data_IF_908862552750
#
_entry.id   IF_908862552750
#
_cell.length_a   1.000
_cell.length_b   1.000
_cell.length_c   1.000
_cell.angle_alpha   90.00
_cell.angle_beta   90.00
_cell.angle_gamma   90.00
#
_symmetry.space_group_name_H-M   'P 1'
#
loop_
_entity.id
_entity.type
_entity.pdbx_description
1 polymer ?
#
# COMPACT_ATOMS: atom_id res chain seq x y z
N UNK A 1 -22.04 25.23 43.64
CA UNK A 1 -22.25 26.02 42.32
C UNK A 1 -21.94 24.87 41.48
N UNK A 2 -23.13 24.36 40.59
CA UNK A 2 -23.54 23.78 39.40
C UNK A 2 -23.17 24.96 38.06
N UNK A 3 -22.41 23.92 36.90
CA UNK A 3 -22.68 23.92 35.92
C UNK A 3 -22.14 22.97 35.27
N UNK A 4 -22.05 22.77 34.17
CA UNK A 4 -23.21 21.76 32.77
C UNK A 4 -22.93 20.92 32.09
N UNK A 5 -23.11 19.53 32.31
CA UNK A 5 -22.63 18.86 30.87
C UNK A 5 -23.85 19.30 29.80
N UNK A 6 -23.21 19.47 28.57
CA UNK A 6 -23.82 19.54 27.35
C UNK A 6 -23.34 17.84 26.70
N UNK A 7 -24.55 17.21 26.96
CA UNK A 7 -24.57 16.10 25.90
C UNK A 7 -25.52 16.73 24.55
N UNK A 8 -24.79 16.25 23.43
CA UNK A 8 -25.20 16.19 22.26
C UNK A 8 -25.79 14.82 21.88
N UNK A 9 -26.70 14.80 20.96
CA UNK A 9 -27.78 13.62 21.08
C UNK A 9 -27.25 13.02 19.61
N UNK A 10 -27.11 11.95 19.85
CA UNK A 10 -27.43 11.67 18.00
C UNK A 10 -28.39 11.47 17.64
N UNK A 11 -28.61 11.89 16.13
CA UNK A 11 -29.67 11.79 15.58
C UNK A 11 -29.11 10.44 14.09
N UNK A 12 -30.51 9.79 14.66
CA UNK A 12 -30.56 8.05 13.54
C UNK A 12 -31.24 9.00 12.58
N UNK A 13 -30.93 8.58 11.31
CA UNK A 13 -31.74 8.22 10.27
C UNK A 13 -30.77 7.19 9.59
N UNK A 14 -32.16 5.73 8.78
CA UNK A 14 -33.16 5.67 8.36
C UNK A 14 -33.50 4.50 7.99
N UNK A 15 -33.87 3.45 8.37
CA UNK A 15 -34.15 2.11 7.13
C UNK A 15 -34.39 2.64 6.10
N UNK A 16 -33.95 1.95 5.04
CA UNK A 16 -35.08 1.13 4.13
C UNK A 16 -34.05 -0.01 3.60
N UNK A 17 -35.24 -1.54 4.35
CA UNK A 17 -35.30 -2.49 4.14
C UNK A 17 -35.26 -2.67 2.40
N UNK A 18 -34.77 -3.92 2.07
CA UNK A 18 -34.19 -4.41 0.81
C UNK A 18 -34.58 -5.70 0.86
N UNK A 19 -36.08 -6.10 0.54
CA UNK A 19 -36.45 -7.35 0.45
C UNK A 19 -35.55 -8.28 -1.07
N UNK A 20 -34.71 -9.06 -0.22
CA UNK A 20 -34.03 -10.04 -1.34
C UNK A 20 -35.63 -11.14 -1.28
N UNK A 21 -36.37 -11.23 -2.34
CA UNK A 21 -36.86 -12.51 -2.92
C UNK A 21 -36.17 -13.47 -4.00
N UNK A 22 -35.88 -14.16 -3.16
CA UNK A 22 -35.21 -15.56 -3.71
C UNK A 22 -36.44 -16.36 -4.29
N UNK A 23 -36.04 -16.95 -5.56
CA UNK A 23 -37.01 -17.96 -6.38
C UNK A 23 -37.38 -19.27 -5.48
N UNK A 24 -38.27 -19.65 -5.34
CA UNK A 24 -38.48 -21.17 -5.18
C UNK A 24 -38.25 -21.87 -6.58
N UNK A 25 -38.13 -23.16 -6.17
CA UNK A 25 -38.03 -24.13 -7.25
C UNK A 25 -39.95 -24.27 -7.47
N UNK A 26 -40.34 -24.59 -8.71
CA UNK A 26 -40.70 -26.10 -8.99
C UNK A 26 -41.54 -26.25 -10.35
N UNK A 27 -41.09 -27.35 -11.11
CA UNK A 27 -41.66 -28.32 -11.79
C UNK A 27 -41.44 -27.63 -13.34
N UNK A 28 -40.92 -28.47 -14.05
CA UNK A 28 -41.42 -29.70 -14.87
C UNK A 28 -42.23 -29.39 -16.26
N UNK A 29 -41.74 -30.03 -17.37
CA UNK A 29 -42.43 -30.12 -18.66
C UNK A 29 -42.04 -29.43 -20.00
N UNK A 30 -41.28 -29.76 -20.69
CA UNK A 30 -41.74 -30.10 -22.27
C UNK A 30 -41.96 -29.37 -23.06
N UNK A 31 -41.39 -29.68 -24.10
CA UNK A 31 -42.00 -29.87 -25.68
C UNK A 31 -41.08 -28.89 -26.57
N UNK A 32 -40.33 -29.36 -27.33
CA UNK A 32 -39.94 -29.75 -29.04
C UNK A 32 -39.84 -28.60 -29.72
N UNK A 33 -39.10 -27.95 -30.88
CA UNK A 33 -39.22 -26.89 -32.00
C UNK A 33 -39.60 -25.68 -31.55
N UNK A 34 -39.13 -25.12 -32.64
CA UNK A 34 -38.45 -24.69 -34.13
C UNK A 34 -38.83 -23.30 -34.50
N UNK A 35 -38.35 -22.98 -35.73
CA UNK A 35 -38.71 -21.81 -36.66
C UNK A 35 -37.95 -20.35 -36.13
N UNK A 36 -36.82 -19.80 -37.12
CA UNK A 36 -36.49 -18.65 -37.72
C UNK A 36 -37.99 -18.22 -38.33
N UNK A 37 -38.17 -16.99 -37.53
CA UNK A 37 -38.96 -16.44 -38.44
C UNK A 37 -39.19 -15.42 -37.80
N UNK A 38 -39.15 -14.08 -39.32
CA UNK A 38 -39.08 -12.37 -39.87
C UNK A 38 -40.37 -12.08 -38.97
N UNK A 39 -40.51 -11.31 -38.76
CA UNK A 39 -41.51 -9.99 -38.98
C UNK A 39 -40.88 -9.11 -38.24
N UNK A 40 -40.89 -8.11 -39.65
CA UNK A 40 -41.23 -6.60 -39.41
C UNK A 40 -42.62 -6.60 -39.25
N UNK A 41 -42.69 -4.95 -38.20
CA UNK A 41 -43.17 -4.44 -37.77
C UNK A 41 -43.54 -3.19 -37.52
N UNK A 42 -43.52 -1.91 -37.84
CA UNK A 42 -43.60 -0.49 -37.75
C UNK A 42 -44.53 -0.03 -36.19
N UNK A 43 -43.83 0.37 -35.54
CA UNK A 43 -44.03 0.72 -34.32
C UNK A 43 -43.44 2.38 -34.10
N UNK A 44 -43.85 2.95 -35.34
CA UNK A 44 -43.61 4.49 -35.16
C UNK A 44 -44.97 5.13 -34.56
N UNK A 45 -44.77 5.34 -33.01
CA UNK A 45 -44.94 6.61 -32.63
C UNK A 45 -44.27 6.96 -31.36
N UNK A 46 -44.56 7.96 -31.38
CA UNK A 46 -44.38 8.84 -29.90
C UNK A 46 -43.12 9.32 -29.87
N UNK A 47 -42.87 10.38 -30.08
CA UNK A 47 -41.57 11.15 -29.40
C UNK A 47 -39.89 10.96 -29.25
N UNK A 48 -39.68 10.99 -30.95
CA UNK A 48 -37.97 11.85 -30.98
C UNK A 48 -38.38 13.37 -30.45
N UNK A 49 -38.38 13.61 -29.14
CA UNK A 49 -37.75 14.83 -28.92
C UNK A 49 -37.05 14.87 -27.35
N UNK A 50 -36.46 13.33 -27.27
CA UNK A 50 -35.09 13.57 -26.00
C UNK A 50 -33.48 14.76 -27.38
N UNK A 51 -33.86 15.56 -26.84
CA UNK A 51 -32.59 16.76 -27.76
C UNK A 51 -32.03 16.40 -27.19
N UNK A 52 -30.65 16.58 -27.85
CA UNK A 52 -29.16 16.66 -27.62
C UNK A 52 -29.23 16.91 -25.92
N UNK A 53 -30.28 18.07 -25.81
CA UNK A 53 -30.12 18.91 -24.05
C UNK A 53 -30.13 18.03 -22.99
N UNK A 54 -30.92 16.63 -23.50
CA UNK A 54 -31.34 15.89 -22.12
C UNK A 54 -29.53 14.67 -21.90
N UNK A 55 -29.22 14.74 -23.41
CA UNK A 55 -27.86 13.69 -23.10
C UNK A 55 -27.05 14.69 -22.29
N UNK A 56 -27.16 16.21 -22.92
CA UNK A 56 -26.03 16.68 -22.30
C UNK A 56 -26.10 17.29 -20.42
N UNK A 57 -27.52 17.28 -20.57
CA UNK A 57 -28.10 17.07 -18.60
C UNK A 57 -27.64 16.18 -17.74
N UNK A 58 -27.56 14.97 -18.84
CA UNK A 58 -26.97 13.52 -17.77
C UNK A 58 -25.71 13.33 -17.88
N UNK A 59 -25.06 14.28 -18.97
CA UNK A 59 -23.32 13.96 -18.76
C UNK A 59 -22.64 15.60 -18.31
N UNK A 60 -23.77 16.13 -17.49
CA UNK A 60 -23.20 17.20 -16.98
C UNK A 60 -22.49 16.77 -15.52
N UNK A 61 -21.17 16.76 -16.14
CA UNK A 61 -19.87 16.21 -14.89
C UNK A 61 -20.32 16.77 -13.75
N UNK A 62 -20.25 15.59 -12.87
CA UNK A 62 -20.49 15.57 -11.47
C UNK A 62 -19.03 16.90 -11.12
N UNK A 63 -19.60 18.11 -10.42
CA UNK A 63 -18.39 18.77 -10.04
C UNK A 63 -17.60 18.64 -9.51
N UNK A 64 -16.32 18.71 -9.95
CA UNK A 64 -15.25 17.85 -9.60
C UNK A 64 -14.75 18.27 -7.91
N UNK A 65 -15.06 17.28 -7.16
CA UNK A 65 -15.16 17.00 -5.50
C UNK A 65 -14.29 17.96 -5.24
N UNK A 66 -14.99 19.36 -4.14
CA UNK A 66 -14.00 19.91 -3.75
C UNK A 66 -12.65 20.52 -2.67
N UNK A 67 -11.80 19.75 -4.15
CA UNK A 67 -9.95 19.83 -3.63
C UNK A 67 -10.25 20.70 -2.39
N UNK A 68 -9.88 19.75 -1.13
CA UNK A 68 -9.61 20.35 0.26
C UNK A 68 -8.48 21.53 -0.26
N UNK A 69 -8.50 21.97 0.32
CA UNK A 69 -7.53 23.39 -0.28
C UNK A 69 -6.38 23.56 1.39
N UNK A 70 -5.68 22.67 1.69
CA UNK A 70 -4.78 22.67 2.97
C UNK A 70 -4.56 23.83 2.87
N UNK A 71 -5.27 24.98 3.46
CA UNK A 71 -4.68 26.20 3.88
C UNK A 71 -3.58 26.03 5.13
N UNK A 72 -2.67 25.68 4.96
CA UNK A 72 -1.28 25.98 5.97
C UNK A 72 -0.34 26.88 5.70
N UNK A 73 -0.54 28.50 5.91
CA UNK A 73 0.27 29.23 5.63
C UNK A 73 2.01 28.57 5.39
N UNK A 74 2.63 28.35 4.69
CA UNK A 74 4.17 27.34 4.12
C UNK A 74 4.76 28.58 4.81
N UNK A 75 5.86 27.36 5.91
CA UNK A 75 7.41 28.45 6.59
C UNK A 75 8.10 28.48 5.30
N UNK A 76 9.01 29.73 5.85
CA UNK A 76 10.14 29.80 4.73
C UNK A 76 11.13 28.75 4.71
N UNK A 77 11.13 27.19 5.34
CA UNK A 77 11.48 26.64 5.98
C UNK A 77 10.90 25.82 4.60
N UNK A 78 9.70 25.09 4.13
CA UNK A 78 8.85 24.08 3.81
C UNK A 78 8.81 24.83 2.04
N UNK A 79 8.73 26.15 1.69
CA UNK A 79 8.93 27.19 0.53
C UNK A 79 10.49 26.54 0.12
N UNK A 80 12.04 26.65 1.15
CA UNK A 80 13.00 26.46 0.42
C UNK A 80 12.89 25.03 0.31
N UNK A 81 12.45 24.06 0.76
CA UNK A 81 12.55 22.68 0.56
C UNK A 81 11.88 22.73 -0.70
N UNK A 82 10.95 23.16 -1.19
CA UNK A 82 10.29 22.90 -2.45
C UNK A 82 11.21 23.24 -3.32
N UNK A 83 11.72 24.87 -3.40
CA UNK A 83 12.56 25.08 -4.69
C UNK A 83 13.59 23.78 -4.66
N UNK A 84 14.21 23.31 -3.50
CA UNK A 84 14.81 22.33 -4.00
C UNK A 84 14.72 21.09 -4.49
N UNK A 85 13.19 21.02 -4.41
CA UNK A 85 12.68 19.46 -4.95
C UNK A 85 12.75 19.99 -6.94
N UNK A 86 12.39 21.42 -7.04
CA UNK A 86 11.66 21.58 -8.29
C UNK A 86 13.06 21.36 -9.17
N UNK A 87 14.42 21.86 -8.27
CA UNK A 87 15.54 21.79 -9.44
C UNK A 87 15.99 20.58 -9.16
N UNK A 88 16.11 19.32 -8.38
CA UNK A 88 15.85 18.09 -8.63
C UNK A 88 14.97 17.82 -9.84
N UNK A 89 13.95 18.01 -9.56
CA UNK A 89 13.40 17.59 -10.67
C UNK A 89 13.92 17.87 -11.92
N UNK A 90 14.29 18.58 -12.57
CA UNK A 90 15.12 19.31 -13.66
C UNK A 90 16.58 18.34 -13.73
N UNK A 91 16.89 17.33 -12.93
CA UNK A 91 17.91 16.77 -13.30
C UNK A 91 17.86 16.52 -14.65
N UNK A 92 18.51 15.87 -15.33
CA UNK A 92 18.65 15.20 -16.64
C UNK A 92 19.00 13.54 -16.51
N UNK A 93 18.61 12.85 -15.09
CA UNK A 93 19.18 11.28 -15.00
C UNK A 93 18.35 10.58 -15.77
N UNK A 94 18.87 9.95 -16.59
CA UNK A 94 17.65 8.35 -17.17
C UNK A 94 17.52 7.46 -16.44
N UNK A 95 17.39 7.85 -14.89
CA UNK A 95 17.48 6.88 -13.84
C UNK A 95 17.38 7.37 -12.42
N UNK A 96 16.66 6.86 -11.76
CA UNK A 96 16.86 7.18 -10.05
C UNK A 96 17.83 6.86 -9.33
N UNK A 97 18.55 5.49 -9.69
CA UNK A 97 19.83 4.72 -9.12
C UNK A 97 21.04 6.09 -9.50
N UNK A 98 20.63 6.84 -10.34
CA UNK A 98 21.58 7.50 -11.03
C UNK A 98 22.28 8.83 -9.35
N UNK A 99 23.60 8.24 -9.63
CA UNK A 99 24.58 9.18 -8.34
C UNK A 99 24.19 10.28 -8.17
N UNK A 100 24.00 10.83 -9.40
CA UNK A 100 23.60 12.37 -9.80
C UNK A 100 22.58 12.91 -9.11
N UNK A 101 21.59 11.90 -8.69
CA UNK A 101 20.09 12.98 -8.35
C UNK A 101 20.33 12.13 -6.43
N UNK A 102 20.80 11.06 -6.17
CA UNK A 102 21.10 11.18 -5.07
C UNK A 102 22.06 12.41 -4.39
N UNK A 103 23.31 12.31 -5.10
CA UNK A 103 24.47 13.20 -4.72
C UNK A 103 24.24 14.45 -4.43
N UNK A 104 23.33 15.04 -5.30
CA UNK A 104 22.53 16.58 -5.45
C UNK A 104 21.65 16.14 -4.41
N UNK A 105 20.76 15.61 -3.74
CA UNK A 105 20.15 15.35 -2.46
C UNK A 105 21.09 15.75 -1.29
N UNK A 106 22.08 15.04 -1.51
CA UNK A 106 23.04 15.08 -0.21
C UNK A 106 23.46 16.36 -0.09
N UNK A 107 24.02 16.61 -1.26
CA UNK A 107 24.60 18.19 -1.43
C UNK A 107 23.96 19.15 -0.71
N UNK A 108 22.68 19.30 -1.20
CA UNK A 108 21.69 20.25 -1.29
C UNK A 108 20.46 20.56 0.01
N UNK A 109 20.02 19.07 0.03
CA UNK A 109 19.29 18.87 1.54
C UNK A 109 19.48 18.89 2.95
N UNK A 110 19.34 19.87 3.43
CA UNK A 110 19.36 20.13 4.82
C UNK A 110 18.44 19.98 5.80
N UNK A 111 17.48 21.14 5.25
CA UNK A 111 16.42 21.32 6.76
C UNK A 111 16.19 20.51 7.33
N UNK A 112 16.16 20.52 8.20
CA UNK A 112 15.27 19.44 9.23
C UNK A 112 13.97 20.46 9.61
N UNK A 113 13.30 19.57 9.17
CA UNK A 113 11.58 19.26 8.99
C UNK A 113 10.78 18.50 10.13
N UNK A 114 9.80 19.28 10.82
CA UNK A 114 8.66 18.30 11.51
C UNK A 114 8.05 17.34 10.80
N UNK A 115 7.54 16.41 11.27
CA UNK A 115 6.61 15.50 10.74
C UNK A 115 5.40 15.94 9.83
N UNK A 116 4.79 17.12 10.33
CA UNK A 116 3.56 17.90 9.93
C UNK A 116 4.40 18.49 9.04
N UNK A 117 5.10 19.45 9.04
CA UNK A 117 5.81 20.11 8.00
C UNK A 117 6.40 19.02 6.70
N UNK A 118 6.97 17.94 6.95
CA UNK A 118 6.75 17.01 5.44
C UNK A 118 5.61 16.79 5.12
N UNK A 119 4.82 16.25 6.07
CA UNK A 119 3.38 16.01 5.30
C UNK A 119 2.69 17.00 4.47
N UNK A 120 3.17 18.47 4.86
CA UNK A 120 3.00 19.50 4.18
C UNK A 120 3.14 19.26 3.11
N UNK A 121 4.75 19.50 3.04
CA UNK A 121 5.52 19.57 1.45
C UNK A 121 5.07 18.25 0.96
N UNK A 122 5.31 17.23 1.25
CA UNK A 122 4.63 16.15 0.67
C UNK A 122 3.28 16.27 -0.22
N UNK A 123 2.55 16.92 0.37
CA UNK A 123 0.90 17.08 -0.36
C UNK A 123 1.55 18.46 -1.37
N UNK A 124 2.16 18.93 -1.27
CA UNK A 124 2.41 20.40 -2.10
C UNK A 124 3.54 19.86 -3.27
N UNK A 125 4.06 18.62 -2.88
CA UNK A 125 4.85 17.88 -3.95
C UNK A 125 3.93 17.50 -5.01
N UNK A 126 2.73 16.70 -4.39
CA UNK A 126 1.92 15.70 -5.37
C UNK A 126 1.21 16.63 -5.57
N UNK A 127 0.35 17.91 -5.27
CA UNK A 127 -0.46 18.64 -6.12
C UNK A 127 0.33 19.11 -7.01
N UNK A 128 2.09 19.81 -6.80
CA UNK A 128 2.30 20.39 -8.17
C UNK A 128 2.93 19.41 -8.95
N UNK A 129 2.67 18.59 -9.24
CA UNK A 129 3.15 17.36 -9.87
C UNK A 129 1.95 16.75 -10.76
N UNK A 130 0.91 16.79 -10.07
CA UNK A 130 -0.25 16.12 -10.63
C UNK A 130 -0.38 16.23 -12.17
N UNK A 131 -0.35 17.52 -12.73
CA UNK A 131 -0.61 16.98 -14.26
C UNK A 131 0.78 16.12 -14.89
N UNK A 132 1.64 15.70 -14.82
CA UNK A 132 2.73 15.02 -15.01
C UNK A 132 1.94 13.84 -14.78
N UNK A 133 1.69 13.15 -16.10
CA UNK A 133 1.28 11.41 -16.15
C UNK A 133 2.72 10.40 -15.29
N UNK A 134 2.26 10.01 -14.65
CA UNK A 134 2.52 8.85 -13.57
C UNK A 134 2.39 7.59 -14.28
N UNK A 135 3.43 6.68 -14.99
CA UNK A 135 3.14 5.16 -15.41
C UNK A 135 2.83 4.89 -13.98
N UNK A 136 1.66 4.06 -14.50
CA UNK A 136 1.37 2.64 -13.35
C UNK A 136 2.78 1.57 -13.37
N UNK A 137 3.40 1.71 -14.37
CA UNK A 137 4.59 0.64 -13.85
C UNK A 137 5.34 0.31 -12.84
N UNK A 138 5.55 1.97 -12.59
CA UNK A 138 6.64 1.72 -11.68
C UNK A 138 7.94 2.34 -11.75
N UNK A 139 8.07 2.24 -13.56
CA UNK A 139 9.33 3.24 -13.32
C UNK A 139 8.95 4.24 -14.00
N UNK A 140 8.15 5.25 -13.35
CA UNK A 140 8.01 6.41 -13.44
C UNK A 140 8.85 7.49 -12.60
N UNK A 141 9.72 8.59 -13.16
CA UNK A 141 10.71 9.02 -13.18
C UNK A 141 10.21 10.07 -11.72
N UNK A 142 9.32 10.75 -12.14
CA UNK A 142 8.89 11.63 -10.96
C UNK A 142 8.35 10.95 -9.44
N UNK A 143 7.38 9.84 -9.37
CA UNK A 143 6.53 8.98 -8.80
C UNK A 143 7.52 8.43 -8.05
N UNK A 144 8.97 7.90 -7.99
CA UNK A 144 10.62 7.33 -7.55
C UNK A 144 11.00 8.67 -6.96
N UNK A 145 11.02 9.68 -7.60
CA UNK A 145 11.82 11.29 -6.89
C UNK A 145 11.35 11.88 -6.13
N UNK A 146 9.90 11.67 -5.74
CA UNK A 146 9.32 11.71 -4.79
C UNK A 146 9.43 10.91 -3.59
N UNK A 147 9.23 10.11 -3.97
CA UNK A 147 9.58 8.59 -2.78
C UNK A 147 10.47 9.38 -1.97
N UNK A 148 11.56 9.17 -3.10
CA UNK A 148 13.23 9.01 -2.24
C UNK A 148 13.66 10.86 -1.85
N UNK A 149 13.03 12.10 -2.48
CA UNK A 149 13.58 12.94 -1.81
C UNK A 149 12.35 13.01 -0.71
N UNK A 150 11.30 12.89 -0.51
CA UNK A 150 10.55 12.49 1.22
C UNK A 150 11.09 11.87 1.79
N UNK A 151 11.71 10.42 1.91
CA UNK A 151 12.40 9.51 2.20
C UNK A 151 14.22 10.49 2.80
N UNK A 152 14.20 11.26 1.81
CA UNK A 152 15.76 11.93 2.24
C UNK A 152 15.40 12.82 3.56
N UNK A 153 14.22 13.81 2.99
CA UNK A 153 13.67 14.73 4.76
C UNK A 153 13.77 13.97 5.51
N UNK A 154 12.86 13.00 5.69
CA UNK A 154 12.62 12.15 7.12
C UNK A 154 13.63 11.68 7.46
N UNK A 155 14.99 11.83 6.57
CA UNK A 155 15.86 10.97 7.14
C UNK A 155 16.61 11.79 8.26
N UNK A 156 16.40 13.06 7.54
CA UNK A 156 17.62 14.58 7.90
C UNK A 156 16.92 14.70 9.39
N UNK A 157 15.71 14.84 9.08
CA UNK A 157 15.04 15.61 10.08
C UNK A 157 14.58 14.07 11.87
N UNK A 158 14.73 12.86 11.20
CA UNK A 158 14.93 11.52 12.13
C UNK A 158 16.51 11.54 12.79
N UNK A 159 17.24 12.31 12.15
CA UNK A 159 18.52 12.36 13.05
C UNK A 159 18.59 13.44 13.12
N UNK A 160 18.22 14.79 13.67
CA UNK A 160 17.14 15.89 14.27
C UNK A 160 16.31 15.26 15.54
N UNK A 161 16.71 13.90 15.64
CA UNK A 161 15.21 13.14 17.09
C UNK A 161 14.22 13.32 16.54
N UNK A 162 13.49 14.02 15.31
CA UNK A 162 11.85 13.80 14.97
C UNK A 162 12.18 12.44 14.34
N UNK A 163 10.09 11.74 14.68
CA UNK A 163 9.96 10.47 14.20
C UNK A 163 8.47 10.31 13.95
N UNK A 164 8.05 9.04 13.55
CA UNK A 164 6.46 8.79 13.37
C UNK A 164 6.01 9.96 12.39
N UNK A 165 6.30 9.91 11.61
CA UNK A 165 6.13 10.62 10.47
C UNK A 165 4.42 9.95 9.69
N UNK A 166 3.97 10.95 9.21
CA UNK A 166 2.36 10.44 8.65
C UNK A 166 2.33 10.74 6.80
N UNK A 167 2.35 10.30 5.96
CA UNK A 167 2.12 10.49 5.08
C UNK A 167 0.43 10.05 4.11
N UNK A 168 -0.01 11.32 3.22
CA UNK A 168 -0.87 10.58 2.75
C UNK A 168 -1.23 10.59 1.21
N UNK A 169 -1.07 9.66 0.38
CA UNK A 169 -0.63 8.94 -1.13
C UNK A 169 -2.29 8.88 -1.33
N UNK A 170 -3.10 9.32 -1.18
CA UNK A 170 -4.59 9.32 -1.59
C UNK A 170 -4.97 10.00 -2.60
N UNK A 171 -4.18 9.59 -3.77
CA UNK A 171 -4.43 10.33 -5.31
C UNK A 171 -4.73 9.29 -5.77
N UNK A 172 -5.78 8.94 -6.35
CA UNK A 172 -5.90 7.53 -7.22
C UNK A 172 -5.30 7.48 -8.57
N UNK A 173 -4.82 8.68 -9.30
CA UNK A 173 -3.91 8.62 -10.49
C UNK A 173 -2.26 8.48 -9.84
N UNK A 174 -1.89 8.64 -8.41
CA UNK A 174 -0.75 8.87 -8.59
C UNK A 174 -0.34 7.34 -7.41
N UNK A 175 0.35 6.18 -7.99
CA UNK A 175 1.12 5.28 -7.17
C UNK A 175 2.37 6.31 -6.77
N UNK A 176 3.03 6.23 -5.44
CA UNK A 176 3.72 6.82 -5.32
C UNK A 176 5.12 5.51 -4.82
N UNK A 177 6.37 5.52 -5.29
CA UNK A 177 7.31 4.76 -5.31
C UNK A 177 8.37 4.90 -4.58
N UNK A 178 9.43 3.82 -4.13
CA UNK A 178 10.75 4.25 -3.05
C UNK A 178 10.05 5.19 -2.04
N UNK A 179 9.45 4.89 -1.50
CA UNK A 179 8.97 5.69 -0.14
C UNK A 179 9.76 5.17 1.16
N UNK A 180 10.72 5.13 1.63
CA UNK A 180 11.23 4.85 2.59
C UNK A 180 12.55 4.11 2.32
N UNK A 181 13.23 4.32 0.92
CA UNK A 181 14.53 4.42 0.46
C UNK A 181 15.34 4.90 1.44
N UNK A 182 16.55 3.64 1.39
CA UNK A 182 17.65 4.20 2.19
C UNK A 182 17.12 4.70 3.55
N UNK A 183 16.32 4.29 4.03
CA UNK A 183 16.03 4.73 5.59
C UNK A 183 16.33 3.70 6.37
N UNK A 184 17.02 4.74 7.31
CA UNK A 184 18.44 3.99 8.37
C UNK A 184 17.73 4.60 10.31
N UNK A 185 17.03 3.70 10.65
CA UNK A 185 16.96 3.69 12.20
C UNK A 185 17.83 3.33 12.80
N UNK A 186 18.12 3.45 13.80
CA UNK A 186 18.89 2.47 14.78
C UNK A 186 18.13 1.72 15.91
N UNK A 187 18.97 0.47 16.30
CA UNK A 187 18.26 -0.72 17.32
C UNK A 187 17.46 -0.14 18.26
N UNK A 188 18.24 0.90 18.90
CA UNK A 188 17.23 1.46 20.27
C UNK A 188 15.76 2.65 20.15
N UNK A 189 16.04 3.43 18.71
CA UNK A 189 14.85 3.81 18.10
C UNK A 189 14.68 3.50 16.25
N UNK A 190 13.80 3.04 15.99
CA UNK A 190 13.36 2.95 15.08
C UNK A 190 13.10 3.68 14.13
N UNK A 191 12.94 4.16 12.97
CA UNK A 191 12.66 5.18 12.11
C UNK A 191 11.31 4.81 11.26
N UNK A 192 9.96 5.61 11.81
CA UNK A 192 8.66 5.20 12.19
C UNK A 192 7.93 6.19 10.81
N UNK A 193 7.39 5.25 9.70
CA UNK A 193 6.46 6.04 8.79
C UNK A 193 5.47 5.17 9.15
N UNK A 194 3.96 6.02 8.66
CA UNK A 194 2.33 5.87 8.59
C UNK A 194 2.15 6.41 7.43
N UNK A 195 1.65 5.79 6.32
CA UNK A 195 0.85 6.12 5.15
C UNK A 195 -0.39 6.04 5.13
N UNK A 196 -0.87 7.04 4.62
CA UNK A 196 -2.47 6.23 4.19
C UNK A 196 -2.97 6.57 3.04
N UNK A 197 -2.86 5.76 1.86
CA UNK A 197 -3.17 5.81 0.44
C UNK A 197 -2.16 4.69 -0.01
N UNK A 198 -2.42 4.01 -1.33
CA UNK A 198 -1.95 3.21 -2.40
C UNK A 198 -0.37 3.74 -2.59
N UNK A 199 0.59 2.57 -3.12
CA UNK A 199 2.06 2.56 -2.79
C UNK A 199 2.34 1.64 -4.62
N UNK A 200 3.38 2.17 -4.98
CA UNK A 200 4.01 0.97 -6.14
C UNK A 200 5.00 -0.07 -5.34
N UNK A 201 6.36 0.76 -5.51
CA UNK A 201 7.47 0.06 -4.53
C UNK A 201 7.67 0.53 -2.95
N UNK A 202 8.29 -0.03 -2.13
CA UNK A 202 8.38 0.07 -0.84
C UNK A 202 9.74 -0.30 0.04
N UNK A 203 10.44 0.77 0.72
CA UNK A 203 11.24 0.10 1.74
C UNK A 203 12.15 -0.41 1.39
N UNK A 204 13.19 -0.25 0.18
CA UNK A 204 14.26 -0.64 -0.28
C UNK A 204 15.68 -0.09 0.41
N UNK A 205 16.45 -1.40 0.84
CA UNK A 205 17.95 -0.31 1.04
C UNK A 205 18.11 -0.26 2.20
N UNK A 206 17.15 -0.15 3.69
CA UNK A 206 16.69 0.37 4.96
C UNK A 206 17.44 -0.37 5.63
N UNK A 207 17.13 0.00 6.71
CA UNK A 207 16.96 -0.68 8.10
C UNK A 207 17.03 -0.11 9.53
N UNK A 208 16.38 -0.73 10.44
CA UNK A 208 15.96 -0.19 11.88
C UNK A 208 14.76 0.52 11.46
N UNK A 209 13.40 0.11 10.92
CA UNK A 209 12.18 0.40 10.54
C UNK A 209 10.93 -0.12 10.79
N UNK A 210 9.89 0.92 11.06
CA UNK A 210 8.52 0.53 10.88
C UNK A 210 7.95 1.46 9.92
N UNK A 211 7.04 1.08 9.11
CA UNK A 211 6.24 1.66 7.74
C UNK A 211 4.97 0.48 8.23
N UNK A 212 3.91 1.35 8.43
CA UNK A 212 2.61 0.53 8.32
C UNK A 212 2.07 1.68 7.12
N UNK A 213 1.25 0.95 6.42
CA UNK A 213 0.53 1.42 5.16
C UNK A 213 -0.99 0.79 5.60
N UNK A 214 -1.70 1.63 5.40
CA UNK A 214 -3.08 2.04 5.09
C UNK A 214 -3.95 2.34 4.03
N UNK A 215 -3.52 1.13 3.09
CA UNK A 215 -3.39 1.09 1.41
C UNK A 215 -3.38 -0.27 0.94
N UNK A 216 -3.43 0.06 -0.59
CA UNK A 216 -3.11 -1.17 -1.39
C UNK A 216 -1.40 -0.95 -2.16
N UNK A 217 -0.65 -1.83 -2.19
CA UNK A 217 1.19 -1.56 -2.11
C UNK A 217 0.84 -2.72 -3.54
N UNK A 218 1.26 -1.87 -4.88
CA UNK A 218 1.47 -2.76 -6.07
C UNK A 218 2.79 -2.02 -6.59
N UNK A 219 3.32 -3.31 -5.85
CA UNK A 219 5.22 -3.15 -6.08
C UNK A 219 5.53 -3.88 -7.44
N UNK A 220 5.46 -3.47 -8.27
CA UNK A 220 6.53 -4.16 -10.19
C UNK A 220 7.95 -3.93 -9.65
N UNK A 221 8.02 -5.02 -9.51
CA UNK A 221 9.75 -6.19 -9.73
C UNK A 221 10.68 -5.84 -8.39
N UNK A 222 10.59 -4.45 -7.87
CA UNK A 222 11.49 -4.45 -6.86
C UNK A 222 11.21 -4.86 -5.44
N UNK A 223 9.81 -5.23 -5.32
CA UNK A 223 9.65 -5.49 -4.09
C UNK A 223 9.47 -5.11 -2.73
N UNK A 224 8.71 -5.31 -1.82
CA UNK A 224 8.41 -4.85 -0.35
C UNK A 224 9.14 -5.08 0.65
N UNK A 225 10.34 -4.35 1.04
CA UNK A 225 11.70 -4.39 1.77
C UNK A 225 13.17 -5.43 1.31
N UNK A 226 13.09 -4.74 0.13
CA UNK A 226 14.03 -5.25 -0.56
C UNK A 226 15.63 -4.48 0.42
N UNK A 227 16.55 -5.83 0.13
CA UNK A 227 17.57 -5.21 0.40
C UNK A 227 17.70 -4.93 2.08
N UNK A 228 16.51 -4.60 2.75
CA UNK A 228 16.30 -3.86 3.74
C UNK A 228 17.02 -5.07 5.05
N UNK A 229 16.86 -4.97 6.05
CA UNK A 229 17.00 -5.42 7.41
C UNK A 229 16.58 -4.64 8.36
N UNK A 230 16.09 -5.39 10.23
CA UNK A 230 16.17 -5.13 10.89
C UNK A 230 14.38 -4.73 10.78
N UNK A 231 13.45 -4.94 10.15
CA UNK A 231 12.65 -3.78 10.12
C UNK A 231 11.05 -4.73 10.25
N UNK A 232 9.97 -3.58 10.56
CA UNK A 232 8.50 -3.88 10.47
C UNK A 232 7.84 -3.09 9.32
N UNK A 233 7.56 -4.12 8.88
CA UNK A 233 6.71 -3.55 7.51
C UNK A 233 4.93 -4.06 7.96
N UNK A 234 4.17 -3.27 7.96
CA UNK A 234 2.39 -4.01 8.09
C UNK A 234 2.03 -3.17 6.82
N UNK A 235 0.95 -4.51 6.00
CA UNK A 235 0.20 -3.92 4.72
C UNK A 235 -1.01 -4.16 5.18
N UNK A 236 -2.10 -3.19 5.66
CA UNK A 236 -3.59 -3.35 5.82
C UNK A 236 -4.07 -3.68 4.72
N UNK A 237 -3.85 -3.01 3.04
CA UNK A 237 -4.28 -3.19 2.17
C UNK A 237 -4.18 -4.36 1.68
N UNK A 238 -4.15 -4.25 0.10
CA UNK A 238 -4.00 -5.44 -1.08
C UNK A 238 -2.55 -4.99 -1.23
N UNK A 239 -1.55 -6.81 -0.94
CA UNK A 239 0.07 -6.12 -2.03
C UNK A 239 -0.50 -6.89 -3.07
N UNK A 240 -0.73 -6.34 -4.28
CA UNK A 240 -0.72 -6.68 -5.70
C UNK A 240 0.22 -8.15 -5.96
N UNK A 241 1.75 -7.73 -5.88
CA UNK A 241 2.51 -8.37 -6.41
C UNK A 241 3.59 -8.82 -5.01
N UNK A 242 5.26 -9.48 -5.70
CA UNK A 242 5.87 -10.25 -5.02
C UNK A 242 6.57 -8.84 -3.98
N UNK A 243 6.21 -9.35 -2.10
CA UNK A 243 6.83 -9.11 -1.69
C UNK A 243 8.09 -9.79 -1.50
N UNK A 244 9.41 -9.03 -1.48
CA UNK A 244 10.76 -9.05 -1.53
C UNK A 244 11.38 -9.78 -0.53
N UNK A 245 12.09 -11.02 -0.93
CA UNK A 245 12.45 -12.19 -0.47
C UNK A 245 13.95 -11.53 0.16
N UNK A 246 14.53 -10.68 -0.37
CA UNK A 246 15.74 -10.43 -0.20
C UNK A 246 16.52 -9.42 1.23
N UNK A 247 14.77 -9.25 1.27
CA UNK A 247 15.21 -8.43 2.80
C UNK A 247 15.56 -9.42 3.65
N UNK A 248 16.62 -9.01 5.43
CA UNK A 248 16.66 -9.85 6.20
C UNK A 248 16.19 -9.57 7.64
N UNK A 249 15.76 -10.38 8.49
CA UNK A 249 15.03 -9.69 9.97
C UNK A 249 13.77 -9.08 9.64
N UNK A 250 13.43 -9.24 9.02
CA UNK A 250 11.86 -8.16 8.43
C UNK A 250 10.81 -8.82 9.16
N UNK A 251 10.12 -7.98 10.02
CA UNK A 251 8.35 -9.04 10.57
C UNK A 251 7.69 -7.68 9.15
N UNK A 252 7.26 -9.13 8.68
CA UNK A 252 6.09 -9.17 7.52
C UNK A 252 4.39 -8.75 8.33
N UNK A 253 3.88 -7.90 8.64
CA UNK A 253 2.32 -7.79 9.19
C UNK A 253 1.10 -7.69 8.13
N UNK A 254 0.47 -8.11 8.54
CA UNK A 254 -1.14 -7.92 7.92
C UNK A 254 -2.34 -8.31 8.48
N UNK A 255 -3.54 -7.57 8.26
CA UNK A 255 -5.18 -8.41 8.76
C UNK A 255 -5.49 -8.86 6.99
N UNK A 256 -4.87 -8.80 5.70
CA UNK A 256 -5.26 -9.07 4.55
C UNK A 256 -5.13 -10.71 4.50
N UNK A 257 -5.76 -11.47 3.89
CA UNK A 257 -5.98 -13.10 4.01
C UNK A 257 -4.83 -13.13 2.78
N UNK A 258 -5.24 -12.23 1.49
CA UNK A 258 -4.78 -12.37 0.11
C UNK A 258 -2.97 -12.14 0.22
N UNK A 259 -2.53 -10.83 0.69
CA UNK A 259 -1.61 -10.20 1.29
C UNK A 259 -1.13 -11.26 2.06
N UNK A 260 -1.22 -11.77 2.85
CA UNK A 260 -0.66 -12.95 3.95
C UNK A 260 -0.63 -14.06 3.11
N UNK A 261 -1.06 -14.46 2.07
CA UNK A 261 -0.74 -15.79 1.32
C UNK A 261 0.47 -15.23 0.60
N UNK A 262 0.10 -13.86 -0.26
CA UNK A 262 1.78 -13.74 -0.63
C UNK A 262 3.08 -13.35 -0.08
N UNK A 263 2.65 -12.61 1.61
CA UNK A 263 3.81 -12.88 2.45
C UNK A 263 4.34 -14.54 2.74
N UNK A 264 3.88 -15.32 3.13
CA UNK A 264 3.91 -16.69 2.97
C UNK A 264 4.93 -17.07 2.08
N UNK A 265 4.20 -17.30 0.50
CA UNK A 265 4.73 -17.12 -0.60
C UNK A 265 6.49 -16.63 -0.59
N UNK A 266 6.33 -15.91 -0.62
CA UNK A 266 7.93 -14.65 -0.78
C UNK A 266 8.48 -15.01 0.21
N UNK A 267 8.38 -15.43 1.40
CA UNK A 267 9.52 -15.58 2.60
C UNK A 267 9.50 -17.41 2.33
N UNK A 268 9.02 -18.42 1.92
CA UNK A 268 9.18 -19.79 1.47
C UNK A 268 10.01 -19.58 0.55
N UNK A 269 9.68 -19.01 -0.89
CA UNK A 269 10.80 -18.82 -1.77
C UNK A 269 12.10 -18.41 -1.43
N UNK A 270 12.38 -17.67 -0.73
CA UNK A 270 13.28 -16.90 -0.12
C UNK A 270 14.21 -18.32 0.75
N UNK A 271 13.71 -19.35 0.47
CA UNK A 271 14.31 -20.68 1.56
C UNK A 271 14.91 -21.35 0.19
N UNK A 272 14.48 -21.79 -1.04
CA UNK A 272 15.18 -22.35 -2.02
C UNK A 272 15.85 -21.18 -2.89
N UNK A 273 16.17 -20.20 -2.39
CA UNK A 273 17.07 -19.01 -3.16
C UNK A 273 18.06 -19.12 -2.18
N UNK A 274 19.48 -20.39 -1.93
CA UNK A 274 20.64 -20.80 -1.45
C UNK A 274 21.34 -19.30 -1.23
N UNK A 275 21.11 -17.79 -1.51
CA UNK A 275 21.45 -16.59 -1.60
C UNK A 275 20.92 -15.88 -0.06
N UNK A 276 19.86 -15.91 0.01
CA UNK A 276 18.88 -15.21 1.54
C UNK A 276 19.30 -16.21 2.63
N UNK A 277 19.91 -15.53 3.32
CA UNK A 277 20.46 -15.70 4.84
C UNK A 277 18.95 -14.66 5.79
N UNK A 278 17.86 -14.62 4.94
CA UNK A 278 16.74 -13.73 5.32
C UNK A 278 15.74 -14.74 6.74
N UNK A 279 16.21 -13.59 7.83
CA UNK A 279 15.53 -14.51 9.06
C UNK A 279 14.17 -13.72 9.46
N UNK A 280 13.33 -13.61 8.03
CA UNK A 280 11.73 -12.72 7.60
C UNK A 280 10.87 -13.62 8.68
N UNK A 281 9.72 -13.14 8.93
CA UNK A 281 8.53 -13.53 10.12
C UNK A 281 7.26 -12.60 9.13
N UNK A 282 6.59 -13.60 9.24
CA UNK A 282 5.36 -13.20 8.91
C UNK A 282 4.14 -13.01 9.94
N UNK A 283 3.35 -12.71 10.08
CA UNK A 283 2.32 -12.17 11.18
C UNK A 283 1.02 -11.42 10.82
N UNK A 284 0.13 -12.34 11.03
CA UNK A 284 -1.49 -12.12 10.62
C UNK A 284 -1.80 -11.46 11.93
N UNK A 285 -2.71 -10.17 11.32
CA UNK A 285 -3.15 -9.25 12.54
C UNK A 285 -5.00 -9.53 12.64
N UNK A 286 -5.55 -10.23 13.58
CA UNK A 286 -6.78 -10.18 13.71
C UNK A 286 -7.94 -9.39 14.01
N UNK A 287 -9.27 -9.24 13.37
CA UNK A 287 -10.05 -8.37 13.62
C UNK A 287 -10.06 -6.88 14.55
N UNK A 288 -9.75 -7.97 15.54
CA UNK A 288 -9.46 -7.63 17.35
C UNK A 288 -7.98 -7.05 17.56
N UNK A 289 -7.14 -7.03 16.55
CA UNK A 289 -5.92 -6.02 16.60
C UNK A 289 -4.97 -7.51 17.36
N UNK A 290 -5.09 -8.92 17.55
CA UNK A 290 -4.31 -9.08 18.52
C UNK A 290 -3.59 -10.30 16.96
N UNK A 291 -2.27 -9.85 17.50
CA UNK A 291 -1.00 -10.09 16.18
C UNK A 291 -0.90 -12.18 16.77
N UNK A 292 -0.33 -12.85 15.24
CA UNK A 292 -0.35 -14.37 15.84
C UNK A 292 0.87 -14.54 14.93
N UNK A 293 1.55 -15.16 15.17
CA UNK A 293 2.83 -15.29 14.19
C UNK A 293 2.65 -16.62 13.54
N UNK A 294 2.58 -16.43 12.24
CA UNK A 294 2.23 -17.17 10.95
C UNK A 294 3.56 -18.69 10.56
N UNK A 295 4.08 -17.99 10.36
CA UNK A 295 5.59 -18.07 10.05
C UNK A 295 7.05 -17.24 10.44
N UNK A 296 7.77 -18.11 10.86
CA UNK A 296 9.59 -17.31 10.81
C UNK A 296 10.72 -18.66 10.59
N UNK A 297 11.60 -18.05 9.96
CA UNK A 297 12.70 -18.64 9.17
C UNK A 297 13.83 -19.18 10.47
N UNK A 298 14.19 -19.88 11.22
CA UNK A 298 15.07 -20.21 12.09
C UNK A 298 16.78 -20.50 11.24
N UNK A 299 17.70 -19.82 12.26
CA UNK A 299 18.89 -19.57 11.85
C UNK A 299 19.85 -20.55 11.78
N UNK A 300 19.44 -21.85 12.02
CA UNK A 300 20.49 -22.99 12.23
C UNK A 300 20.13 -23.82 11.04
N UNK A 301 20.04 -23.58 10.13
CA UNK A 301 19.91 -24.01 8.42
C UNK A 301 18.81 -23.25 7.55
N UNK A 302 19.73 -23.45 5.98
CA UNK A 302 19.16 -22.95 5.20
C UNK A 302 17.98 -23.06 4.54
N UNK A 303 17.33 -23.90 5.29
CA UNK A 303 15.89 -24.75 5.02
C UNK A 303 14.74 -24.91 6.10
N UNK A 304 15.33 -24.60 6.97
CA UNK A 304 13.92 -25.12 8.08
C UNK A 304 13.38 -23.39 8.78
N UNK A 305 11.93 -23.77 8.58
CA UNK A 305 10.98 -22.97 9.00
C UNK A 305 10.30 -23.31 10.21
N UNK A 306 9.71 -22.89 11.35
CA UNK A 306 8.84 -22.65 12.21
C UNK A 306 7.38 -22.47 11.64
N UNK A 307 6.13 -23.15 11.77
CA UNK A 307 5.41 -22.88 11.62
C UNK A 307 3.97 -23.01 12.35
N UNK A 308 3.44 -22.00 12.85
CA UNK A 308 2.15 -21.89 13.81
C UNK A 308 1.36 -23.58 13.59
N UNK A 309 0.95 -24.24 14.60
CA UNK A 309 0.09 -25.01 14.27
C UNK A 309 -1.23 -24.70 14.02
N UNK A 310 -2.01 -23.59 14.22
CA UNK A 310 -2.75 -22.86 13.70
C UNK A 310 -3.26 -23.02 12.52
N UNK A 311 -1.58 -22.56 11.81
CA UNK A 311 -1.69 -22.12 10.14
C UNK A 311 -1.04 -22.93 9.61
N UNK A 312 -0.61 -24.25 10.17
CA UNK A 312 -0.42 -25.20 8.78
C UNK A 312 -0.88 -26.08 7.86
N UNK A 313 -1.72 -26.27 8.18
CA UNK A 313 -2.89 -26.62 6.98
C UNK A 313 -3.10 -24.99 5.99
N UNK A 314 -3.06 -23.69 6.57
CA UNK A 314 -2.88 -23.05 5.34
C UNK A 314 -1.44 -22.79 4.65
N UNK A 315 -0.60 -22.27 5.15
CA UNK A 315 1.20 -22.61 4.93
C UNK A 315 1.05 -23.76 3.74
N UNK A 316 0.52 -24.85 4.33
CA UNK A 316 0.82 -26.19 3.38
C UNK A 316 0.07 -25.80 2.13
N UNK A 317 -1.13 -25.32 2.01
CA UNK A 317 -1.92 -24.79 1.10
C UNK A 317 -1.33 -23.89 0.18
N UNK A 318 -0.77 -22.94 0.64
CA UNK A 318 -0.22 -21.87 -0.38
C UNK A 318 1.05 -22.76 -0.97
N UNK A 319 1.96 -23.34 0.22
CA UNK A 319 2.99 -24.26 -0.53
C UNK A 319 2.81 -25.23 -1.68
N UNK A 320 2.03 -25.92 -1.08
CA UNK A 320 1.51 -27.64 -2.33
C UNK A 320 1.46 -27.63 -3.53
N UNK A 321 1.02 -26.07 -4.31
CA UNK A 321 1.23 -26.09 -5.54
C UNK A 321 2.67 -25.77 -6.05
N UNK A 322 3.71 -26.45 -5.56
CA UNK A 322 5.13 -26.39 -5.69
C UNK A 322 6.08 -27.49 -4.97
N UNK A 323 5.24 -28.14 -4.22
CA UNK A 323 5.83 -29.46 -3.11
C UNK A 323 5.53 -29.36 -1.71
N UNK A 324 5.86 -30.56 -0.93
CA UNK A 324 5.73 -30.65 0.38
C UNK A 324 6.83 -29.71 0.64
N UNK A 325 5.88 -29.44 1.96
CA UNK A 325 6.39 -28.80 3.36
C UNK A 325 7.61 -29.29 4.04
N UNK A 326 7.75 -30.86 3.74
CA UNK A 326 8.52 -31.58 4.34
C UNK A 326 10.17 -31.69 3.75
N UNK A 327 10.20 -31.10 2.39
CA UNK A 327 11.48 -30.63 2.13
C UNK A 327 12.09 -29.38 2.40
N UNK A 328 11.25 -28.66 2.90
CA UNK A 328 11.67 -27.71 3.60
C UNK A 328 11.73 -27.48 5.52
N UNK A 329 12.14 -28.66 5.42
CA UNK A 329 12.24 -29.36 7.07
C UNK A 329 11.05 -28.34 7.89
N UNK A 330 10.16 -28.26 7.31
CA UNK A 330 9.16 -27.15 8.36
C UNK A 330 8.33 -28.06 9.40
N UNK A 331 9.05 -27.29 10.67
CA UNK A 331 8.23 -28.18 12.12
C UNK A 331 7.01 -26.89 12.46
N UNK A 332 5.95 -27.81 12.77
CA UNK A 332 5.20 -27.34 13.50
C UNK A 332 5.21 -26.99 14.76
N UNK A 333 4.59 -26.17 15.40
CA UNK A 333 5.02 -25.56 16.72
C UNK A 333 3.98 -24.95 17.28
N UNK A 334 3.23 -24.96 18.67
CA UNK A 334 1.92 -24.93 18.85
C UNK A 334 2.14 -23.28 19.92
N UNK A 335 3.42 -22.88 19.70
CA UNK A 335 3.34 -21.22 20.05
C UNK A 335 4.83 -20.87 19.73
N UNK A 336 4.44 -20.10 18.53
CA UNK A 336 5.22 -19.09 17.88
C UNK A 336 5.57 -17.69 18.61
N UNK A 337 6.62 -17.34 19.26
CA UNK A 337 6.60 -15.88 19.30
C UNK A 337 7.37 -15.05 18.39
N UNK A 338 7.15 -13.79 18.42
CA UNK A 338 6.93 -13.02 17.17
C UNK A 338 8.00 -12.28 17.69
N UNK A 339 8.84 -12.15 19.12
CA UNK A 339 9.87 -11.26 19.02
C UNK A 339 11.34 -12.51 18.91
#
# INVERSE_FOLDING_TARGET
MALAQQNVHSQTSGLTQTHIKGPSDDGLDDGLDGSLGDSLDNGLDGSLDDGLGDLIRRHTARKPDEKRKIKVAPTSKTVSVLKKFHKALKLNSKTYYNSQFQGHLEKTLTEVLTPDEITIVFQAMLYETENVPINQDGNDLTSQRIGIFTTKLIQISYDAGYNNFNLVTENPQRNISHIGYRLNGDKKRLAKIKIHGDLLNLCEESSYFEINVDGCVNSMGTGVGRYSNHGIITLRGKAQHTIDYLGNDIIYKTSNKETLRRMITCVLYSINERFCNAYNHVVFIKPNNKEEAVLKRVYNSSTSVLVSQKYYGFVEQVWGGRGSLKGLRARMVSKLNIT
#
